data_IF_022767302695
#
_entry.id   IF_022767302695
#
_cell.length_a   1.000
_cell.length_b   1.000
_cell.length_c   1.000
_cell.angle_alpha   90.00
_cell.angle_beta   90.00
_cell.angle_gamma   90.00
#
_symmetry.space_group_name_H-M   'P 1'
#
loop_
_entity.id
_entity.type
_entity.pdbx_description
1 polymer ?
#
# COMPACT_ATOMS: atom_id res chain seq x y z
N UNK A 1 -17.56 10.63 0.01
CA UNK A 1 -16.61 9.93 0.87
C UNK A 1 -16.08 8.87 0.20
N UNK A 2 -15.39 8.53 -0.88
CA UNK A 2 -15.80 7.03 -1.49
C UNK A 2 -14.39 6.49 -1.47
N UNK A 3 -15.23 5.39 -0.29
CA UNK A 3 -13.85 4.42 0.15
C UNK A 3 -13.87 3.52 -1.14
N UNK A 4 -12.62 4.11 -1.66
CA UNK A 4 -11.80 3.49 -3.10
C UNK A 4 -11.46 1.94 -2.58
N UNK A 5 -12.23 1.55 -2.98
CA UNK A 5 -12.25 -0.32 -3.60
C UNK A 5 -11.61 -0.72 -2.53
N UNK A 6 -12.24 -1.27 -1.55
CA UNK A 6 -11.92 -2.24 -0.50
C UNK A 6 -11.63 -3.98 -0.83
N UNK A 7 -11.10 -3.90 -2.47
CA UNK A 7 -10.96 -5.42 -2.75
C UNK A 7 -9.54 -5.61 -3.13
N UNK A 8 -8.34 -4.55 -3.05
CA UNK A 8 -7.26 -5.19 -2.56
C UNK A 8 -6.80 -5.45 -1.23
N UNK A 9 -6.67 -6.70 -0.66
CA UNK A 9 -6.26 -6.96 0.85
C UNK A 9 -5.16 -6.63 1.29
N UNK A 10 -5.24 -5.24 1.51
CA UNK A 10 -4.43 -4.41 2.10
C UNK A 10 -4.55 -4.59 3.97
N UNK A 11 -2.90 -5.38 4.92
CA UNK A 11 -3.00 -5.65 5.91
C UNK A 11 -2.85 -4.65 6.38
N UNK A 12 -4.13 -4.81 7.77
CA UNK A 12 -3.83 -3.33 8.27
C UNK A 12 -2.51 -3.34 9.16
N UNK A 13 -1.78 -2.00 8.89
CA UNK A 13 -0.53 -1.97 9.01
C UNK A 13 -0.44 -0.53 9.55
N UNK A 14 0.60 0.03 10.52
CA UNK A 14 1.40 1.31 10.85
C UNK A 14 2.18 1.86 10.68
N UNK A 15 2.92 2.88 10.88
CA UNK A 15 4.10 3.31 10.79
C UNK A 15 4.72 2.92 9.23
N UNK A 16 3.62 2.93 8.08
CA UNK A 16 4.38 2.50 7.23
C UNK A 16 5.04 4.14 6.32
N UNK A 17 5.73 4.02 5.31
CA UNK A 17 6.00 5.45 4.98
C UNK A 17 5.53 4.84 3.27
N UNK A 18 4.98 6.43 2.50
CA UNK A 18 4.14 6.81 1.56
C UNK A 18 4.73 7.96 0.74
N UNK A 19 4.84 7.60 -0.35
CA UNK A 19 5.91 8.26 -1.33
C UNK A 19 4.73 8.94 -2.42
N UNK A 20 4.75 9.73 -3.03
CA UNK A 20 4.08 10.62 -4.43
C UNK A 20 5.03 10.24 -5.38
N UNK A 21 4.54 9.59 -6.06
CA UNK A 21 5.56 9.52 -7.39
C UNK A 21 4.94 9.65 -8.78
N UNK A 22 4.45 9.90 -9.78
CA UNK A 22 4.11 10.54 -10.84
C UNK A 22 2.18 10.38 -10.63
N UNK A 23 1.68 9.55 -11.29
CA UNK A 23 0.31 9.27 -10.92
C UNK A 23 0.05 8.08 -10.10
N UNK A 24 0.92 7.88 -9.03
CA UNK A 24 1.20 6.48 -8.34
C UNK A 24 1.53 6.96 -6.86
N UNK A 25 0.63 6.25 -5.76
CA UNK A 25 0.99 6.27 -4.25
C UNK A 25 1.66 4.72 -4.14
N UNK A 26 3.33 4.95 -3.65
CA UNK A 26 3.78 3.97 -3.65
C UNK A 26 3.79 3.73 -1.91
N UNK A 27 3.40 2.74 -1.26
CA UNK A 27 3.51 2.51 0.09
C UNK A 27 4.73 1.47 0.63
N UNK A 28 5.66 1.40 1.29
CA UNK A 28 6.44 0.51 1.46
C UNK A 28 6.43 0.24 3.20
N UNK A 29 6.54 -0.91 3.63
CA UNK A 29 6.81 -1.64 4.91
C UNK A 29 5.64 -1.09 6.08
N UNK A 30 6.10 -1.04 6.95
CA UNK A 30 5.22 -0.74 8.69
C UNK A 30 5.19 -2.05 9.30
N UNK A 31 4.20 -2.04 10.13
CA UNK A 31 4.26 -2.88 11.50
C UNK A 31 2.76 -3.14 11.65
N UNK A 32 2.51 -4.87 11.57
CA UNK A 32 1.50 -5.38 12.30
C UNK A 32 0.96 -5.69 13.57
N UNK A 33 -0.02 -5.66 14.20
CA UNK A 33 -0.49 -5.40 15.70
C UNK A 33 0.15 -6.69 16.29
N UNK A 34 0.68 -7.64 15.47
CA UNK A 34 2.30 -8.62 16.28
C UNK A 34 3.51 -7.97 16.43
N UNK A 35 3.49 -6.88 15.75
CA UNK A 35 5.36 -6.25 15.70
C UNK A 35 5.67 -6.88 14.65
N UNK A 36 4.97 -7.53 13.97
CA UNK A 36 5.85 -8.27 12.79
C UNK A 36 6.26 -6.84 11.74
N UNK A 37 7.35 -6.42 11.12
CA UNK A 37 7.91 -5.64 10.25
C UNK A 37 7.73 -6.27 9.04
N UNK A 38 7.18 -5.30 8.04
CA UNK A 38 6.54 -5.91 6.38
C UNK A 38 7.65 -4.94 5.53
N UNK A 39 7.60 -6.07 4.45
CA UNK A 39 8.70 -5.59 3.33
C UNK A 39 8.19 -5.72 2.35
N UNK A 40 6.73 -5.62 2.17
CA UNK A 40 6.35 -5.68 0.85
C UNK A 40 5.59 -3.89 0.34
N UNK A 41 5.96 -4.34 -0.68
CA UNK A 41 5.59 -2.84 -1.50
C UNK A 41 3.87 -2.59 -2.07
N UNK A 42 3.13 -1.67 -1.89
CA UNK A 42 2.00 -1.61 -2.14
C UNK A 42 2.04 -0.24 -3.00
N UNK A 43 1.22 -0.22 -4.41
CA UNK A 43 1.08 0.68 -5.28
C UNK A 43 -0.30 1.32 -5.85
N UNK A 44 -0.64 2.40 -5.51
CA UNK A 44 -2.31 2.67 -5.91
C UNK A 44 -1.96 3.42 -6.79
N UNK A 45 -2.24 3.42 -7.95
CA UNK A 45 -2.38 3.85 -9.20
C UNK A 45 -3.90 4.96 -9.24
N UNK A 46 -3.55 6.11 -8.91
CA UNK A 46 -4.48 7.63 -8.69
C UNK A 46 -5.18 7.84 -10.26
N UNK A 47 -5.22 7.16 -11.56
CA UNK A 47 -5.56 7.09 -12.50
C UNK A 47 -7.21 6.44 -13.10
N UNK A 48 -6.54 4.78 -11.99
CA UNK A 48 -7.67 4.20 -12.44
C UNK A 48 -8.08 3.80 -10.83
N UNK A 49 -7.52 4.13 -9.59
CA UNK A 49 -7.74 3.95 -8.56
C UNK A 49 -7.66 2.55 -8.00
N UNK A 50 -6.90 1.88 -8.58
CA UNK A 50 -6.47 0.21 -8.27
C UNK A 50 -5.40 0.21 -7.37
N UNK A 51 -4.99 -0.65 -6.77
CA UNK A 51 -4.25 -1.09 -5.55
C UNK A 51 -3.79 -2.45 -6.38
N UNK A 52 -2.30 -2.26 -6.24
CA UNK A 52 -1.22 -3.46 -7.29
C UNK A 52 -0.16 -4.07 -5.76
N UNK A 53 0.09 -4.61 -5.25
CA UNK A 53 1.18 -5.46 -5.11
C UNK A 53 2.83 -5.56 -5.68
N UNK A 54 4.04 -5.05 -5.29
CA UNK A 54 4.91 -5.26 -6.18
C UNK A 54 5.71 -6.37 -5.92
N UNK A 55 5.57 -7.27 -7.16
CA UNK A 55 6.37 -8.73 -6.49
C UNK A 55 7.75 -8.06 -6.17
N UNK A 56 8.61 -7.86 -4.97
CA UNK A 56 10.32 -8.21 -4.80
C UNK A 56 10.89 -9.22 -5.33
N UNK A 57 11.57 -9.30 -6.27
CA UNK A 57 12.61 -10.81 -6.38
C UNK A 57 13.62 -10.84 -5.19
#
# INVERSE_FOLDING_TARGET
MTIIKMTSFMVIRGGQSVTFAGSKLIMFGGEDKRRHLMNDVHVLDLETMTWNVAETM
#
